data_IF_025699236350
#
_entry.id   IF_025699236350
#
_cell.length_a   1.000
_cell.length_b   1.000
_cell.length_c   1.000
_cell.angle_alpha   90.00
_cell.angle_beta   90.00
_cell.angle_gamma   90.00
#
_symmetry.space_group_name_H-M   'P 1'
#
loop_
_entity.id
_entity.type
_entity.pdbx_description
1 polymer ?
#
# COMPACT_ATOMS: atom_id res chain seq x y z
N UNK A 1 17.24 2.76 9.28
CA UNK A 1 15.87 3.47 9.86
C UNK A 1 16.21 5.30 9.05
N UNK A 2 15.10 6.04 8.91
CA UNK A 2 15.11 7.46 8.51
C UNK A 2 16.29 8.00 9.17
N UNK A 3 17.07 8.91 8.46
CA UNK A 3 18.25 9.66 9.06
C UNK A 3 17.76 10.99 8.90
N UNK A 4 16.40 10.87 8.78
CA UNK A 4 15.74 12.22 9.16
C UNK A 4 15.03 11.80 10.53
N UNK A 5 14.86 13.07 11.53
CA UNK A 5 14.60 12.33 12.37
C UNK A 5 12.87 12.59 12.60
N UNK A 6 12.57 13.69 11.93
CA UNK A 6 10.97 14.31 11.60
C UNK A 6 10.48 12.97 10.80
N UNK A 7 11.15 12.07 10.36
CA UNK A 7 9.96 11.16 9.65
C UNK A 7 9.93 9.53 10.21
N UNK A 8 8.28 9.19 10.83
CA UNK A 8 8.62 8.17 11.27
C UNK A 8 8.28 7.38 10.35
N UNK A 9 8.25 5.83 10.99
CA UNK A 9 8.27 4.84 10.29
C UNK A 9 7.62 3.51 11.24
N UNK A 10 6.41 2.72 10.76
CA UNK A 10 5.36 2.12 11.22
C UNK A 10 5.23 0.97 10.00
N UNK A 11 5.30 -0.32 10.98
CA UNK A 11 4.64 -1.45 9.91
C UNK A 11 3.41 -1.59 10.30
N UNK A 12 2.00 -1.48 9.63
CA UNK A 12 0.56 -1.97 9.38
C UNK A 12 0.34 -3.02 10.23
N UNK A 13 -0.85 -3.65 10.56
CA UNK A 13 -0.76 -4.84 11.73
C UNK A 13 -1.10 -5.89 10.79
N UNK A 14 -1.47 -5.38 8.91
CA UNK A 14 -1.30 -6.57 8.06
C UNK A 14 -0.08 -6.86 7.35
N UNK A 15 0.89 -6.18 8.16
CA UNK A 15 2.47 -6.43 6.95
C UNK A 15 2.60 -8.24 7.38
N UNK A 16 3.26 -8.64 6.22
CA UNK A 16 3.62 -10.31 5.74
C UNK A 16 5.37 -9.20 5.34
N UNK A 17 6.28 -10.70 6.20
CA UNK A 17 7.17 -10.19 6.09
C UNK A 17 7.56 -11.14 4.59
N UNK A 18 8.57 -11.26 3.69
CA UNK A 18 8.71 -12.01 2.24
C UNK A 18 10.45 -11.98 2.68
N UNK A 19 10.58 -13.55 2.96
CA UNK A 19 12.47 -13.11 2.87
C UNK A 19 12.75 -13.26 1.53
N UNK A 20 13.84 -12.41 1.12
CA UNK A 20 14.38 -12.60 -0.47
C UNK A 20 15.27 -13.48 -0.69
N UNK A 21 14.58 -14.74 -2.01
CA UNK A 21 15.78 -15.80 -1.61
C UNK A 21 16.93 -15.78 -2.76
N UNK A 22 17.86 -16.22 -2.57
CA UNK A 22 19.05 -16.53 -3.75
C UNK A 22 19.30 -18.07 -4.04
N UNK A 23 19.49 -17.84 -4.80
CA UNK A 23 19.86 -19.73 -5.85
C UNK A 23 21.20 -19.53 -6.79
N UNK A 24 21.68 -21.06 -6.65
CA UNK A 24 22.92 -20.87 -7.84
C UNK A 24 22.26 -21.46 -8.92
N UNK A 25 22.65 -20.65 -10.27
CA UNK A 25 21.81 -20.66 -11.44
C UNK A 25 22.85 -22.35 -12.06
N UNK A 26 22.05 -23.09 -12.34
CA UNK A 26 22.56 -24.52 -12.81
C UNK A 26 24.03 -24.08 -14.06
N UNK A 27 23.88 -23.25 -15.06
CA UNK A 27 25.19 -22.86 -16.09
C UNK A 27 25.77 -21.73 -15.17
N UNK A 28 26.19 -21.82 -13.95
CA UNK A 28 27.92 -21.07 -13.12
C UNK A 28 28.93 -21.23 -13.40
N UNK A 29 29.29 -20.32 -13.77
CA UNK A 29 30.89 -20.30 -13.91
C UNK A 29 31.99 -21.19 -13.15
N UNK A 30 31.34 -20.03 -12.08
CA UNK A 30 32.48 -20.72 -10.98
C UNK A 30 31.41 -21.30 -9.99
N UNK A 31 31.27 -22.52 -9.29
CA UNK A 31 30.04 -23.31 -8.70
C UNK A 31 31.22 -23.19 -7.06
N UNK A 32 31.85 -22.78 -6.86
CA UNK A 32 32.86 -22.87 -5.56
C UNK A 32 32.50 -21.91 -5.07
N UNK A 33 33.45 -20.64 -6.05
CA UNK A 33 33.14 -19.37 -5.76
C UNK A 33 31.43 -18.98 -5.44
N UNK A 34 30.36 -19.28 -6.38
CA UNK A 34 28.64 -19.18 -5.73
C UNK A 34 28.40 -19.57 -4.71
N UNK A 35 29.19 -21.04 -4.14
CA UNK A 35 28.48 -21.38 -3.33
C UNK A 35 29.40 -20.96 -2.03
N UNK A 36 30.60 -20.21 -2.25
CA UNK A 36 31.21 -19.43 -0.93
C UNK A 36 30.74 -18.11 -0.82
N UNK A 37 29.77 -17.21 -1.74
CA UNK A 37 29.05 -16.04 -1.64
C UNK A 37 27.91 -16.16 -1.05
N UNK A 38 26.95 -17.41 -1.24
CA UNK A 38 25.79 -17.87 -0.37
C UNK A 38 25.95 -18.01 0.60
N UNK A 39 27.28 -18.73 1.26
CA UNK A 39 27.95 -18.51 2.76
C UNK A 39 27.87 -17.73 3.36
N UNK A 40 28.10 -16.86 2.52
CA UNK A 40 28.67 -15.56 3.49
C UNK A 40 27.52 -14.51 3.66
N UNK A 41 26.93 -14.50 2.62
CA UNK A 41 25.45 -13.49 2.98
C UNK A 41 24.57 -14.02 3.63
N UNK A 42 24.69 -15.55 4.01
CA UNK A 42 24.01 -16.64 5.25
C UNK A 42 24.75 -16.47 6.45
N UNK A 43 26.03 -16.11 6.48
CA UNK A 43 26.98 -15.50 7.87
C UNK A 43 26.07 -14.95 8.37
N UNK A 44 26.59 -14.80 9.89
CA UNK A 44 26.33 -14.09 10.85
C UNK A 44 26.75 -12.74 10.27
N UNK A 45 28.02 -12.21 9.92
CA UNK A 45 29.15 -11.18 9.29
C UNK A 45 28.34 -10.78 8.02
N UNK A 46 27.75 -11.53 6.90
CA UNK A 46 26.92 -11.10 5.78
C UNK A 46 25.42 -10.66 6.35
N UNK A 47 24.88 -11.27 7.25
CA UNK A 47 23.63 -11.04 7.78
C UNK A 47 23.47 -9.24 8.00
N UNK A 48 25.07 -9.02 9.37
CA UNK A 48 24.90 -7.78 9.66
C UNK A 48 24.86 -6.31 8.91
N UNK A 49 25.50 -6.97 7.91
CA UNK A 49 25.82 -5.68 6.63
C UNK A 49 24.49 -5.42 6.35
N UNK A 50 23.45 -6.21 6.21
CA UNK A 50 22.47 -5.73 6.50
C UNK A 50 21.45 -4.48 6.99
N UNK A 51 22.29 -4.46 8.28
CA UNK A 51 21.64 -3.81 9.43
C UNK A 51 22.67 -2.12 9.01
N UNK A 52 23.54 -2.12 7.84
CA UNK A 52 24.26 -0.40 7.98
C UNK A 52 23.02 0.09 7.30
N UNK A 53 22.95 1.96 8.14
CA UNK A 53 21.58 2.27 7.76
C UNK A 53 21.78 2.52 6.23
N UNK A 54 22.80 2.60 5.36
CA UNK A 54 22.66 2.87 3.84
C UNK A 54 21.97 1.58 3.29
N UNK A 55 21.81 0.34 3.78
CA UNK A 55 21.02 -0.68 3.48
C UNK A 55 19.74 -0.63 4.15
N UNK A 56 19.65 -0.75 5.40
CA UNK A 56 18.38 -0.76 6.10
C UNK A 56 17.28 -1.76 5.48
N UNK A 57 18.20 -2.82 6.17
CA UNK A 57 17.24 -4.49 5.48
C UNK A 57 17.18 -5.23 6.60
N UNK A 58 16.07 -5.81 6.78
CA UNK A 58 15.92 -6.93 8.00
C UNK A 58 16.77 -8.23 7.50
N UNK A 59 17.70 -8.22 8.35
CA UNK A 59 18.36 -9.51 8.44
C UNK A 59 17.68 -10.81 9.05
N UNK A 60 17.66 -12.16 7.67
CA UNK A 60 16.81 -13.34 8.06
C UNK A 60 17.32 -14.59 9.39
N UNK A 61 18.14 -13.98 10.13
CA UNK A 61 18.86 -14.88 11.17
C UNK A 61 18.57 -14.08 12.09
N UNK A 62 17.66 -14.41 12.97
CA UNK A 62 16.86 -14.29 14.14
C UNK A 62 17.86 -13.97 15.50
N UNK A 63 18.71 -14.50 15.44
CA UNK A 63 19.82 -14.05 16.43
C UNK A 63 20.31 -12.98 16.02
N UNK A 64 20.59 -12.56 15.23
CA UNK A 64 21.23 -10.73 15.15
C UNK A 64 20.49 -9.70 15.62
N UNK A 65 18.75 -9.92 15.99
CA UNK A 65 18.64 -9.02 16.78
C UNK A 65 18.58 -9.33 18.17
N UNK A 66 19.51 -10.14 18.81
CA UNK A 66 19.64 -10.08 20.31
C UNK A 66 20.51 -8.93 20.35
N UNK A 67 21.34 -8.47 19.35
CA UNK A 67 22.59 -7.38 19.61
C UNK A 67 22.04 -6.43 19.14
N UNK A 68 21.36 -6.02 18.34
CA UNK A 68 20.56 -4.71 17.46
C UNK A 68 19.87 -3.85 18.72
N UNK A 69 20.09 -2.52 18.56
CA UNK A 69 19.69 -1.67 19.65
C UNK A 69 18.17 -1.68 19.71
N UNK A 70 18.04 -1.03 20.76
CA UNK A 70 16.21 -1.47 21.82
C UNK A 70 15.66 -0.36 20.12
N UNK A 71 14.22 -0.94 19.64
CA UNK A 71 13.83 0.16 18.90
C UNK A 71 14.00 -0.21 17.30
N UNK A 72 14.87 -1.22 17.29
CA UNK A 72 14.99 -1.73 15.26
C UNK A 72 13.63 -2.63 15.28
N UNK A 73 13.26 -2.54 14.15
CA UNK A 73 12.15 -3.56 13.85
C UNK A 73 12.46 -4.92 13.74
N UNK A 74 11.86 -5.92 14.39
CA UNK A 74 12.71 -7.30 14.34
C UNK A 74 10.65 -7.91 13.81
N UNK A 75 11.09 -8.84 12.99
CA UNK A 75 10.20 -9.72 12.19
C UNK A 75 9.67 -10.45 12.61
N UNK A 76 10.65 -11.42 13.31
CA UNK A 76 10.67 -12.46 14.59
C UNK A 76 9.71 -12.13 15.60
N UNK A 77 8.98 -10.64 16.11
CA UNK A 77 8.29 -10.73 17.05
C UNK A 77 6.75 -10.56 17.07
N UNK A 78 6.07 -11.60 17.68
CA UNK A 78 4.88 -11.81 17.61
C UNK A 78 4.01 -10.50 17.37
N UNK A 79 4.25 -9.33 18.19
CA UNK A 79 3.72 -7.84 17.96
C UNK A 79 3.44 -7.68 16.30
N UNK A 80 4.81 -7.62 15.38
CA UNK A 80 4.86 -7.42 14.26
C UNK A 80 4.20 -8.36 13.56
N UNK A 81 4.23 -9.97 13.71
CA UNK A 81 3.70 -10.95 13.26
C UNK A 81 1.96 -11.25 13.17
N UNK A 82 1.38 -10.78 12.94
CA UNK A 82 -0.18 -11.23 13.47
C UNK A 82 -0.38 -12.61 13.03
N UNK A 83 -0.58 -13.29 13.95
CA UNK A 83 -1.24 -14.67 13.77
C UNK A 83 -2.62 -14.71 13.32
N UNK A 84 -2.08 -15.39 12.07
CA UNK A 84 -3.26 -16.03 10.79
C UNK A 84 -3.27 -15.23 9.32
N UNK A 85 -2.34 -14.34 9.44
CA UNK A 85 -1.94 -14.12 8.06
C UNK A 85 -0.48 -15.26 7.18
N UNK A 86 -1.08 -15.51 6.86
CA UNK A 86 -0.31 -16.62 5.76
C UNK A 86 -0.55 -16.00 4.36
N UNK A 87 1.18 -15.69 3.63
CA UNK A 87 1.10 -15.32 2.26
C UNK A 87 0.61 -16.25 1.12
N UNK A 88 -0.28 -16.08 0.60
CA UNK A 88 -1.08 -17.04 -0.56
C UNK A 88 -0.30 -16.69 -1.42
N UNK A 89 0.92 -17.34 -2.13
CA UNK A 89 1.91 -16.94 -3.22
C UNK A 89 0.92 -17.62 -4.38
N UNK A 90 0.25 -18.19 -4.47
CA UNK A 90 -0.71 -19.01 -5.87
C UNK A 90 -2.08 -17.73 -5.98
N UNK A 91 -2.58 -17.23 -4.90
CA UNK A 91 -3.42 -16.31 -5.02
C UNK A 91 -2.89 -15.11 -5.19
N UNK A 92 -1.50 -14.53 -4.85
CA UNK A 92 -1.08 -13.19 -5.20
C UNK A 92 -0.57 -13.23 -6.54
N UNK A 93 -0.16 -14.78 -7.38
CA UNK A 93 0.19 -15.24 -8.50
C UNK A 93 -1.16 -14.64 -9.81
N UNK A 94 -1.73 -15.45 -9.30
CA UNK A 94 -3.02 -15.28 -9.84
C UNK A 94 -3.63 -13.90 -10.00
N UNK A 95 -3.60 -13.23 -9.01
CA UNK A 95 -4.60 -11.86 -9.06
C UNK A 95 -3.56 -10.55 -9.02
N UNK A 96 -1.92 -10.79 -9.71
CA UNK A 96 -0.92 -9.80 -9.95
C UNK A 96 -1.67 -8.51 -10.91
N UNK A 97 -1.49 -9.36 -11.89
CA UNK A 97 -2.11 -8.05 -12.77
C UNK A 97 -3.17 -7.54 -12.93
N UNK A 98 -4.35 -8.35 -11.86
CA UNK A 98 -5.53 -7.42 -11.37
C UNK A 98 -5.55 -6.61 -11.04
N UNK A 99 -4.56 -6.45 -9.64
CA UNK A 99 -4.47 -5.92 -8.08
C UNK A 99 -3.43 -4.25 -9.04
N UNK A 100 -2.83 -4.86 -10.12
CA UNK A 100 -1.91 -4.19 -10.82
C UNK A 100 -2.41 -2.53 -11.59
N UNK A 101 -3.09 -3.24 -12.24
CA UNK A 101 -4.11 -2.60 -12.93
C UNK A 101 -5.46 -1.74 -12.63
N UNK A 102 -5.52 -2.10 -11.38
CA UNK A 102 -6.74 -2.05 -10.07
C UNK A 102 -6.02 -0.48 -9.51
N UNK A 103 -5.27 -1.02 -8.82
CA UNK A 103 -4.26 0.23 -8.35
C UNK A 103 -3.66 0.95 -9.26
N UNK A 104 -3.20 0.85 -10.23
CA UNK A 104 -2.74 2.26 -11.48
C UNK A 104 -4.15 3.40 -11.71
N UNK A 105 -5.37 2.25 -12.42
CA UNK A 105 -6.63 3.06 -12.19
C UNK A 105 -6.98 3.86 -11.25
N UNK A 106 -7.33 3.55 -9.91
CA UNK A 106 -7.87 3.65 -8.71
C UNK A 106 -6.80 4.94 -8.44
N UNK A 107 -5.66 4.73 -8.38
CA UNK A 107 -4.38 5.78 -7.31
C UNK A 107 -3.50 6.24 -8.28
N UNK A 108 -2.83 5.28 -9.19
CA UNK A 108 -1.71 6.35 -9.50
C UNK A 108 -2.04 6.95 -10.60
N UNK A 109 -2.71 6.96 -11.22
CA UNK A 109 -2.98 7.81 -12.22
C UNK A 109 -4.24 9.29 -11.74
N UNK A 110 -4.81 8.90 -10.78
CA UNK A 110 -5.28 9.71 -10.09
C UNK A 110 -4.59 10.49 -8.75
N UNK A 111 -3.51 10.12 -8.70
CA UNK A 111 -2.45 10.51 -7.34
C UNK A 111 -2.72 12.11 -6.56
N UNK A 112 -2.78 12.60 -8.01
CA UNK A 112 -2.99 14.21 -7.50
C UNK A 112 -4.65 14.94 -6.97
N UNK A 113 -5.36 14.21 -8.06
CA UNK A 113 -6.97 13.98 -7.26
C UNK A 113 -7.20 13.64 -6.26
N UNK A 114 -6.49 12.44 -5.72
CA UNK A 114 -6.61 12.04 -5.03
C UNK A 114 -6.59 12.55 -3.46
N UNK A 115 -4.91 12.97 -3.62
CA UNK A 115 -4.03 13.67 -2.47
C UNK A 115 -5.45 14.92 -2.19
N UNK A 116 -5.91 15.82 -3.37
CA UNK A 116 -6.43 16.88 -2.92
C UNK A 116 -7.52 16.76 -2.19
N UNK A 117 -8.37 15.66 -2.85
CA UNK A 117 -9.90 15.24 -2.17
C UNK A 117 -9.50 14.78 -0.41
N UNK A 118 -8.36 14.13 -0.39
CA UNK A 118 -7.68 13.88 0.95
C UNK A 118 -7.85 14.60 1.95
N UNK A 119 -6.93 16.25 1.32
CA UNK A 119 -6.55 17.23 1.94
C UNK A 119 -7.67 17.86 2.28
N UNK A 120 -8.80 17.94 1.62
CA UNK A 120 -10.11 19.03 2.04
C UNK A 120 -10.48 17.52 2.82
N UNK A 121 -10.51 16.68 2.90
CA UNK A 121 -11.48 15.71 3.94
C UNK A 121 -11.06 15.71 5.21
N UNK A 122 -9.89 16.16 5.27
CA UNK A 122 -9.08 16.44 6.51
C UNK A 122 -9.48 17.79 6.89
N UNK A 123 -9.02 18.68 6.71
CA UNK A 123 -9.54 19.94 6.81
C UNK A 123 -11.13 20.05 7.39
N UNK A 124 -12.10 19.30 6.51
CA UNK A 124 -13.00 18.99 7.01
C UNK A 124 -13.60 18.58 8.21
N UNK A 125 -12.51 17.76 7.96
CA UNK A 125 -12.74 16.73 9.79
C UNK A 125 -12.41 17.85 10.82
N UNK A 126 -11.58 18.79 10.53
CA UNK A 126 -10.41 19.53 11.94
C UNK A 126 -11.48 20.64 11.96
N UNK A 127 -12.07 21.23 10.37
CA UNK A 127 -13.08 22.31 10.62
C UNK A 127 -14.74 21.68 11.94
N UNK A 128 -15.12 20.36 11.38
CA UNK A 128 -15.96 19.70 11.93
C UNK A 128 -16.03 19.30 13.63
N UNK A 129 -14.99 19.00 13.57
CA UNK A 129 -14.45 18.77 15.35
C UNK A 129 -14.69 19.53 16.53
N UNK A 130 -14.86 20.67 15.76
CA UNK A 130 -14.84 22.18 16.91
C UNK A 130 -16.10 22.27 17.28
N UNK A 131 -17.52 21.79 16.43
CA UNK A 131 -18.90 21.72 16.19
C UNK A 131 -19.87 20.68 16.83
N UNK A 132 -19.47 19.10 17.34
CA UNK A 132 -20.20 18.62 17.30
C UNK A 132 -21.06 18.03 16.75
N UNK A 133 -21.37 18.56 15.59
CA UNK A 133 -22.74 18.24 14.78
C UNK A 133 -22.81 16.10 14.06
N UNK A 134 -23.16 16.30 14.32
CA UNK A 134 -23.47 14.74 14.29
C UNK A 134 -24.29 14.69 12.77
N UNK A 135 -24.93 15.48 11.92
CA UNK A 135 -24.89 15.09 10.34
C UNK A 135 -23.84 15.47 9.87
N UNK A 136 -22.91 16.64 9.78
CA UNK A 136 -21.72 16.86 9.58
C UNK A 136 -20.59 15.68 9.48
N UNK A 137 -20.60 14.71 10.73
CA UNK A 137 -19.93 13.67 11.22
C UNK A 137 -20.44 12.76 10.37
N UNK A 138 -21.71 12.67 9.90
CA UNK A 138 -22.60 11.28 8.60
C UNK A 138 -21.48 11.63 7.16
N UNK A 139 -21.46 12.92 7.03
CA UNK A 139 -21.36 13.32 6.52
C UNK A 139 -19.96 13.18 5.77
N UNK A 140 -18.68 13.27 6.38
CA UNK A 140 -17.56 12.58 6.71
C UNK A 140 -16.85 11.30 6.35
N UNK A 141 -18.12 10.56 7.70
CA UNK A 141 -17.71 9.53 7.29
C UNK A 141 -18.34 8.48 5.85
N UNK A 142 -19.33 9.04 5.18
CA UNK A 142 -19.65 8.76 3.81
C UNK A 142 -18.69 9.55 2.75
N UNK A 143 -17.85 10.94 2.97
CA UNK A 143 -16.75 11.13 2.20
C UNK A 143 -15.46 9.72 2.06
N UNK A 144 -15.13 9.39 3.33
CA UNK A 144 -14.16 8.26 3.64
C UNK A 144 -14.69 7.37 2.70
N UNK A 145 -15.79 6.68 2.79
CA UNK A 145 -16.40 5.40 2.96
C UNK A 145 -16.65 5.88 1.24
N UNK A 146 -16.40 6.67 0.22
CA UNK A 146 -16.29 7.20 -0.99
C UNK A 146 -15.10 6.98 -1.58
N UNK A 147 -14.23 7.20 -0.84
CA UNK A 147 -12.81 7.33 -1.11
C UNK A 147 -12.29 5.56 -0.75
N UNK A 148 -12.63 4.87 -0.19
CA UNK A 148 -12.16 3.84 0.02
C UNK A 148 -12.89 2.85 -0.55
N UNK A 149 -13.80 3.10 -1.36
CA UNK A 149 -14.90 1.87 -1.97
C UNK A 149 -13.28 1.45 -3.07
N UNK A 150 -14.06 0.38 -3.36
CA UNK A 150 -12.87 -0.28 -4.92
C UNK A 150 -14.34 -1.00 -5.51
N UNK A 151 -13.92 -0.74 -6.97
CA UNK A 151 -15.04 -1.62 -8.36
C UNK A 151 -15.02 -2.78 -8.24
N UNK A 152 -14.21 -3.78 -7.16
CA UNK A 152 -13.80 -4.90 -7.44
C UNK A 152 -14.71 -5.77 -5.94
N UNK A 153 -15.56 -6.48 -6.50
CA UNK A 153 -16.22 -7.47 -5.55
C UNK A 153 -15.27 -8.52 -4.95
N UNK A 154 -15.22 -9.23 -3.46
CA UNK A 154 -14.14 -10.15 -3.39
C UNK A 154 -14.58 -11.57 -3.51
N UNK A 155 -15.36 -11.54 -4.48
CA UNK A 155 -16.08 -13.16 -5.30
C UNK A 155 -15.69 -12.85 -6.61
N UNK A 156 -15.16 -11.19 -7.29
CA UNK A 156 -14.62 -11.18 -8.77
C UNK A 156 -13.07 -11.44 -8.29
N UNK A 157 -12.54 -11.02 -7.53
CA UNK A 157 -11.24 -11.15 -6.87
C UNK A 157 -10.58 -12.50 -6.87
N UNK A 158 -11.46 -13.12 -6.54
CA UNK A 158 -11.33 -14.88 -6.43
C UNK A 158 -11.50 -15.38 -7.37
N UNK A 159 -11.78 -15.01 -8.33
CA UNK A 159 -12.43 -15.57 -9.78
C UNK A 159 -11.14 -15.40 -10.33
N UNK A 160 -10.41 -16.67 -10.59
CA UNK A 160 -9.39 -16.74 -11.35
C UNK A 160 -9.58 -16.15 -13.17
N UNK A 161 -10.76 -16.80 -13.44
CA UNK A 161 -10.95 -16.45 -15.00
C UNK A 161 -11.17 -14.72 -15.08
N UNK A 162 -11.95 -14.05 -13.64
CA UNK A 162 -11.64 -12.48 -14.14
C UNK A 162 -10.36 -12.05 -13.85
N UNK A 163 -9.27 -12.96 -13.00
CA UNK A 163 -8.11 -12.42 -13.19
C UNK A 163 -7.21 -12.34 -14.40
N UNK A 164 -7.98 -13.38 -14.90
CA UNK A 164 -7.03 -14.07 -16.33
C UNK A 164 -7.32 -12.86 -17.02
N UNK A 165 -8.40 -11.74 -17.30
CA UNK A 165 -8.51 -11.11 -18.24
C UNK A 165 -7.57 -9.62 -18.14
N UNK A 166 -6.49 -9.62 -17.18
CA UNK A 166 -5.48 -8.56 -17.31
C UNK A 166 -4.24 -9.16 -17.21
N UNK A 167 -3.09 -8.39 -18.03
CA UNK A 167 -2.21 -8.59 -18.33
C UNK A 167 -1.41 -7.54 -17.90
N UNK A 168 0.22 -8.31 -17.96
CA UNK A 168 1.14 -7.07 -17.96
C UNK A 168 1.30 -6.57 -18.71
N UNK A 169 1.37 -4.61 -18.96
CA UNK A 169 1.03 -3.95 -20.45
C UNK A 169 2.44 -3.65 -20.68
N UNK A 170 2.66 -4.33 -21.90
CA UNK A 170 4.63 -4.15 -22.48
C UNK A 170 4.09 -3.21 -23.87
N UNK A 171 5.18 -2.56 -23.84
CA UNK A 171 5.38 -1.52 -25.07
C UNK A 171 5.46 -2.30 -26.14
N UNK A 172 4.59 -1.74 -27.44
CA UNK A 172 4.06 -2.50 -28.34
C UNK A 172 3.30 -3.86 -28.62
N UNK A 173 2.37 -4.34 -27.26
CA UNK A 173 1.96 -5.20 -27.52
C UNK A 173 0.28 -4.77 -27.00
N UNK A 174 -0.50 -5.42 -27.66
CA UNK A 174 -2.23 -4.78 -27.52
C UNK A 174 -2.49 -4.88 -26.16
N UNK A 175 -3.43 -4.61 -25.16
CA UNK A 175 -3.94 -4.91 -23.93
C UNK A 175 -5.54 -5.60 -24.32
N UNK A 176 -5.80 -6.26 -24.24
CA UNK A 176 -7.34 -7.29 -23.77
C UNK A 176 -8.12 -6.14 -23.69
N UNK A 177 -9.03 -6.58 -25.00
CA UNK A 177 -10.15 -5.10 -25.05
C UNK A 177 -11.10 -5.12 -23.60
N UNK A 178 -11.38 -6.70 -23.24
CA UNK A 178 -11.64 -6.71 -21.91
C UNK A 178 -11.24 -5.60 -20.53
N UNK A 179 -9.73 -6.03 -20.46
CA UNK A 179 -9.03 -5.18 -19.64
C UNK A 179 -9.37 -3.95 -19.89
N UNK A 180 -9.15 -3.12 -20.82
CA UNK A 180 -9.68 -2.04 -21.26
C UNK A 180 -10.36 -1.36 -21.12
N UNK A 181 -11.64 -1.70 -21.20
CA UNK A 181 -12.93 -1.35 -21.00
C UNK A 181 -13.67 -1.77 -19.15
N UNK A 182 -12.86 -2.66 -18.55
CA UNK A 182 -12.71 -3.25 -16.64
C UNK A 182 -12.02 -1.33 -16.25
N UNK A 183 -11.09 -1.20 -16.79
CA UNK A 183 -10.28 0.35 -16.80
C UNK A 183 -10.87 1.39 -17.08
N UNK A 184 -11.75 1.45 -17.83
CA UNK A 184 -12.36 2.70 -17.93
C UNK A 184 -13.86 2.64 -17.07
N UNK A 185 -14.05 1.51 -17.18
CA UNK A 185 -15.57 1.38 -15.28
C UNK A 185 -14.66 2.00 -14.29
N UNK A 186 -13.87 1.24 -14.06
CA UNK A 186 -12.99 1.69 -12.79
C UNK A 186 -12.97 3.29 -12.78
N UNK A 187 -12.28 3.41 -13.93
CA UNK A 187 -11.70 5.16 -14.15
C UNK A 187 -13.17 5.82 -13.76
N UNK A 188 -14.38 5.63 -13.90
CA UNK A 188 -15.82 6.38 -14.05
C UNK A 188 -16.03 6.19 -12.56
N UNK A 189 -15.96 5.21 -12.01
CA UNK A 189 -15.88 4.71 -10.80
C UNK A 189 -15.57 5.89 -9.63
N UNK A 190 -14.00 5.59 -9.99
CA UNK A 190 -12.95 6.32 -9.19
C UNK A 190 -13.86 8.04 -9.17
N UNK A 191 -14.22 8.72 -10.89
CA UNK A 191 -14.14 9.77 -10.89
C UNK A 191 -15.21 10.29 -9.66
N UNK A 192 -16.44 9.60 -10.13
CA UNK A 192 -17.79 10.00 -9.48
C UNK A 192 -17.56 9.74 -8.42
N UNK A 193 -16.92 8.65 -7.40
CA UNK A 193 -16.87 8.98 -5.81
C UNK A 193 -15.54 10.08 -5.20
N UNK A 194 -14.51 10.61 -6.24
CA UNK A 194 -13.65 11.37 -5.81
C UNK A 194 -14.59 12.71 -5.80
N UNK A 195 -15.48 13.07 -7.05
CA UNK A 195 -16.31 14.49 -6.82
C UNK A 195 -16.92 14.09 -5.89
N UNK A 196 -18.02 13.26 -5.84
CA UNK A 196 -18.64 13.25 -4.20
C UNK A 196 -18.43 13.08 -2.82
N UNK A 197 -17.21 12.82 -2.55
CA UNK A 197 -16.57 13.19 -1.64
C UNK A 197 -15.34 14.40 -1.13
N UNK A 198 -15.37 15.40 -2.79
CA UNK A 198 -15.15 16.50 -2.36
C UNK A 198 -15.80 17.51 -2.02
N UNK A 199 -17.32 17.48 -2.79
CA UNK A 199 -17.94 18.01 -2.42
C UNK A 199 -18.87 17.79 -1.20
N UNK A 200 -18.69 16.73 -0.73
CA UNK A 200 -19.14 16.64 0.76
C UNK A 200 -18.10 17.70 2.02
N UNK A 201 -16.62 16.99 1.74
CA UNK A 201 -16.25 17.87 2.68
C UNK A 201 -16.39 19.40 2.26
N UNK A 202 -16.13 20.03 1.17
CA UNK A 202 -16.11 21.34 0.48
C UNK A 202 -17.34 21.63 1.48
N UNK A 203 -18.46 21.28 1.06
CA UNK A 203 -19.25 21.68 1.90
C UNK A 203 -19.56 22.35 3.17
N UNK A 204 -18.68 21.14 3.97
CA UNK A 204 -18.84 21.60 5.75
C UNK A 204 -17.72 22.91 5.78
N UNK A 205 -16.77 23.08 5.06
CA UNK A 205 -15.61 23.90 5.02
C UNK A 205 -16.30 25.42 5.15
N UNK A 206 -17.19 25.29 3.62
CA UNK A 206 -17.77 26.48 3.23
C UNK A 206 -18.82 26.96 4.41
N UNK A 207 -19.85 26.45 4.75
CA UNK A 207 -20.56 26.32 5.98
C UNK A 207 -20.01 26.58 6.98
N UNK A 208 -18.59 26.28 7.80
CA UNK A 208 -18.09 26.94 9.03
C UNK A 208 -17.19 28.17 8.80
N UNK A 209 -16.63 28.46 7.36
CA UNK A 209 -16.49 29.87 7.31
C UNK A 209 -17.46 30.98 7.21
N UNK A 210 -18.08 30.57 6.58
CA UNK A 210 -19.85 31.50 6.59
C UNK A 210 -20.35 31.84 8.15
N UNK A 211 -20.41 30.74 8.94
CA UNK A 211 -20.51 31.23 10.53
C UNK A 211 -19.50 31.56 11.09
N UNK A 212 -18.26 31.85 11.17
CA UNK A 212 -17.55 32.43 11.55
C UNK A 212 -17.32 34.27 10.90
N UNK A 213 -18.36 34.31 9.72
CA UNK A 213 -18.32 35.81 9.20
C UNK A 213 -19.73 36.52 9.68
N UNK A 214 -20.36 35.62 10.05
CA UNK A 214 -21.78 36.01 11.02
C UNK A 214 -21.22 36.31 12.78
N UNK A 215 -20.50 35.97 12.90
CA UNK A 215 -20.16 36.27 14.58
C UNK A 215 -18.93 37.20 14.75
N UNK A 216 -18.40 37.91 13.46
CA UNK A 216 -17.94 39.25 13.32
C UNK A 216 -18.56 40.71 13.32
#
# INVERSE_FOLDING_TARGET
MATDPAIGFTYPNNTVFLPANIAIAKARQNPEAARAFVDFILSSEGQRILLEPEISRLPVDHRIYESVERGYPNPFEEKLIRKGITFDTELSRTRYHLVNSLFDTMITYRLRAYTNTWRALREAEVVSSKKSNSFEQAQLKQARRLLTRVPVSEEQANDPNFSKEFVRRKPGLPVPVRQVELEQEWTKFALVNQSKALNLSQKIIDNSSADNLVLQ
#
